data_IF_791396476991
#
_entry.id   IF_791396476991
#
_cell.length_a   1.000
_cell.length_b   1.000
_cell.length_c   1.000
_cell.angle_alpha   90.00
_cell.angle_beta   90.00
_cell.angle_gamma   90.00
#
_symmetry.space_group_name_H-M   'P 1'
#
loop_
_entity.id
_entity.type
_entity.pdbx_description
1 polymer ?
#
# COMPACT_ATOMS: atom_id res chain seq x y z
N UNK A 1 -37.27 14.89 21.33
CA UNK A 1 -36.12 14.52 21.96
C UNK A 1 -35.58 13.61 20.46
N UNK A 2 -33.99 13.60 20.73
CA UNK A 2 -33.51 12.94 19.91
C UNK A 2 -32.67 12.24 20.82
N UNK A 3 -32.49 10.82 21.68
CA UNK A 3 -31.95 10.46 22.58
C UNK A 3 -30.80 10.16 21.68
N UNK A 4 -29.48 10.86 22.40
CA UNK A 4 -28.17 10.73 21.55
C UNK A 4 -27.65 9.13 21.58
N UNK A 5 -27.80 8.58 20.44
CA UNK A 5 -27.03 7.44 20.26
C UNK A 5 -25.55 7.26 20.88
N UNK A 6 -25.31 6.50 21.77
CA UNK A 6 -24.09 6.22 22.50
C UNK A 6 -23.23 6.12 21.50
N UNK A 7 -22.51 6.47 20.82
CA UNK A 7 -21.01 6.37 20.07
C UNK A 7 -20.42 4.61 20.61
N UNK A 8 -20.33 3.38 19.78
CA UNK A 8 -19.99 1.98 20.15
C UNK A 8 -18.67 2.38 20.64
N UNK A 9 -17.44 1.25 21.47
CA UNK A 9 -16.51 1.13 21.17
C UNK A 9 -15.90 1.15 19.61
N UNK A 10 -16.17 0.59 18.63
CA UNK A 10 -15.85 0.58 17.19
C UNK A 10 -15.59 1.87 16.55
N UNK A 11 -16.93 2.86 16.99
CA UNK A 11 -16.52 4.10 16.53
C UNK A 11 -15.51 5.29 16.89
N UNK A 12 -15.44 5.09 18.01
CA UNK A 12 -14.21 5.47 18.73
C UNK A 12 -12.58 4.82 18.00
N UNK A 13 -12.87 4.00 18.72
CA UNK A 13 -11.55 3.44 17.71
C UNK A 13 -11.11 4.02 16.02
N UNK A 14 -12.03 3.83 15.23
CA UNK A 14 -12.62 4.04 13.76
C UNK A 14 -11.87 5.82 14.24
N UNK A 15 -12.60 6.22 14.58
CA UNK A 15 -12.25 7.98 14.68
C UNK A 15 -10.95 8.19 14.80
N UNK A 16 -10.39 7.47 16.26
CA UNK A 16 -8.94 8.19 16.86
C UNK A 16 -7.87 7.21 15.46
N UNK A 17 -7.81 6.25 14.79
CA UNK A 17 -7.26 5.59 13.72
C UNK A 17 -7.19 6.87 12.66
N UNK A 18 -8.67 7.39 12.29
CA UNK A 18 -8.91 8.57 11.38
C UNK A 18 -7.72 9.68 11.39
N UNK A 19 -7.94 9.86 12.92
CA UNK A 19 -6.79 11.02 13.18
C UNK A 19 -5.73 10.93 13.00
N UNK A 20 -5.14 10.12 13.55
CA UNK A 20 -3.76 9.62 13.75
C UNK A 20 -3.54 9.30 12.51
N UNK A 21 -4.23 8.98 11.74
CA UNK A 21 -3.44 8.56 10.09
C UNK A 21 -3.67 10.00 9.24
N UNK A 22 -4.65 10.74 9.05
CA UNK A 22 -4.50 11.98 8.86
C UNK A 22 -3.00 12.66 9.68
N UNK A 23 -3.08 12.98 11.21
CA UNK A 23 -1.71 13.52 11.21
C UNK A 23 -0.62 12.97 11.14
N UNK A 24 -0.39 11.27 10.77
CA UNK A 24 0.62 11.22 10.28
C UNK A 24 0.97 11.28 8.72
N UNK A 25 -0.06 11.67 7.77
CA UNK A 25 -0.36 11.94 6.51
C UNK A 25 0.72 13.40 6.40
N UNK A 26 -0.22 14.62 6.96
CA UNK A 26 0.24 15.59 7.26
C UNK A 26 1.09 15.98 7.90
N UNK A 27 1.75 15.06 9.15
CA UNK A 27 3.27 15.02 9.47
C UNK A 27 4.40 15.03 7.95
N UNK A 28 4.77 14.01 7.96
CA UNK A 28 5.20 13.17 6.51
C UNK A 28 5.15 14.09 5.63
N UNK A 29 4.04 14.95 5.41
CA UNK A 29 4.47 15.89 4.02
C UNK A 29 4.88 17.30 4.81
N UNK A 30 5.18 17.32 5.88
CA UNK A 30 5.63 18.87 6.20
C UNK A 30 6.83 18.47 7.12
N UNK A 31 7.53 17.28 7.30
CA UNK A 31 8.79 17.33 7.69
C UNK A 31 9.72 17.61 6.59
N UNK A 32 9.64 17.57 5.08
CA UNK A 32 10.74 17.80 4.38
C UNK A 32 10.95 19.16 4.35
N UNK A 33 9.67 19.95 4.43
CA UNK A 33 9.52 21.59 4.12
C UNK A 33 10.16 22.35 5.72
N UNK A 34 9.83 21.57 6.74
CA UNK A 34 10.53 21.87 8.23
C UNK A 34 11.94 21.35 7.97
N UNK A 35 12.27 20.30 7.69
CA UNK A 35 13.49 20.31 7.30
C UNK A 35 14.63 21.04 6.47
N UNK A 36 14.22 21.48 5.51
CA UNK A 36 14.99 22.34 4.67
C UNK A 36 15.23 23.56 4.90
N UNK A 37 14.65 23.85 6.18
CA UNK A 37 14.62 24.79 7.06
C UNK A 37 16.02 25.31 7.85
N UNK A 38 16.03 23.95 8.15
CA UNK A 38 17.51 23.76 9.05
C UNK A 38 18.73 22.88 8.08
N UNK A 39 18.87 22.19 7.36
CA UNK A 39 19.85 21.30 6.87
C UNK A 39 19.34 21.24 4.87
N UNK A 40 20.83 21.70 4.41
CA UNK A 40 20.86 21.48 2.92
C UNK A 40 20.81 19.90 2.48
N UNK A 41 20.81 19.38 3.43
CA UNK A 41 20.76 17.46 3.31
C UNK A 41 19.07 16.77 2.54
N UNK A 42 18.71 17.73 2.98
CA UNK A 42 17.18 17.57 2.50
C UNK A 42 16.77 18.47 1.57
N UNK A 43 16.11 18.10 0.13
CA UNK A 43 15.92 19.05 -1.16
C UNK A 43 15.05 18.63 -1.77
N UNK A 44 13.61 18.87 -0.82
CA UNK A 44 12.38 18.54 -2.06
C UNK A 44 12.09 19.52 -3.14
N UNK A 45 11.65 19.34 -4.34
CA UNK A 45 11.37 20.33 -4.99
C UNK A 45 10.14 20.08 -5.15
N UNK A 46 8.98 21.23 -5.34
CA UNK A 46 7.56 21.12 -5.85
C UNK A 46 7.15 19.54 -6.31
N UNK A 47 7.75 18.95 -6.98
CA UNK A 47 7.23 17.60 -7.57
C UNK A 47 7.88 16.76 -6.73
N UNK A 48 8.15 16.71 -5.67
CA UNK A 48 8.38 15.77 -5.00
C UNK A 48 7.48 15.96 -4.00
N UNK A 49 6.72 16.80 -3.68
CA UNK A 49 5.61 17.32 -2.47
C UNK A 49 4.29 16.99 -3.22
N UNK A 50 4.40 17.69 -4.43
CA UNK A 50 3.20 16.77 -5.25
C UNK A 50 2.93 15.30 -5.51
N UNK A 51 3.93 14.60 -5.97
CA UNK A 51 4.14 13.03 -5.77
C UNK A 51 4.12 12.54 -4.49
N UNK A 52 4.87 12.82 -3.27
CA UNK A 52 4.05 12.73 -1.85
C UNK A 52 3.01 13.08 -1.35
N UNK A 53 2.25 14.06 -1.91
CA UNK A 53 0.70 13.98 -1.80
C UNK A 53 -0.35 13.55 -2.22
N UNK A 54 0.17 13.05 -3.56
CA UNK A 54 -0.80 11.96 -4.14
C UNK A 54 -0.51 10.94 -4.02
N UNK A 55 0.30 10.18 -3.15
CA UNK A 55 0.55 8.94 -2.65
C UNK A 55 0.20 9.08 -1.58
N UNK A 56 0.19 9.63 -0.95
CA UNK A 56 -0.12 10.03 1.15
C UNK A 56 -1.81 10.18 1.38
N UNK A 57 -2.16 10.98 0.57
CA UNK A 57 -3.56 11.47 0.56
C UNK A 57 -4.31 10.26 -0.18
N UNK A 58 -3.95 10.23 -1.24
CA UNK A 58 -4.43 8.82 -2.08
C UNK A 58 -4.83 7.79 -1.23
N UNK A 59 -3.80 7.39 -1.06
CA UNK A 59 -3.77 6.21 0.31
C UNK A 59 -4.61 5.88 1.42
N UNK A 60 -4.46 7.52 1.89
CA UNK A 60 -5.57 8.07 3.15
C UNK A 60 -7.31 8.06 2.34
N UNK A 61 -7.67 8.36 1.09
CA UNK A 61 -8.37 8.52 0.70
C UNK A 61 -9.39 7.21 0.35
N UNK A 62 -8.34 6.18 -0.21
CA UNK A 62 -8.63 4.80 -0.56
C UNK A 62 -8.49 3.88 0.91
N UNK A 63 -8.05 4.28 2.32
CA UNK A 63 -8.35 4.05 3.39
C UNK A 63 -9.93 4.21 3.85
N UNK A 64 -10.20 5.79 4.11
CA UNK A 64 -11.40 6.20 4.78
C UNK A 64 -12.76 5.63 3.55
N UNK A 65 -12.37 5.35 2.09
CA UNK A 65 -13.23 4.61 1.36
C UNK A 65 -13.66 2.95 1.84
N UNK A 66 -12.41 2.55 2.19
CA UNK A 66 -12.43 1.02 2.64
C UNK A 66 -13.21 0.61 4.34
N UNK A 67 -12.84 1.47 5.07
CA UNK A 67 -14.02 1.80 6.34
C UNK A 67 -15.25 2.09 6.24
N UNK A 68 -15.82 2.67 5.26
CA UNK A 68 -17.11 2.85 4.89
C UNK A 68 -17.53 1.71 4.58
N UNK A 69 -16.61 0.79 3.50
CA UNK A 69 -17.34 0.13 2.85
C UNK A 69 -17.58 -1.16 3.23
N UNK A 70 -16.69 -1.76 4.34
CA UNK A 70 -17.06 -3.00 4.98
C UNK A 70 -17.25 -3.14 6.15
N UNK A 71 -18.00 -3.75 7.27
CA UNK A 71 -18.10 -3.34 8.86
C UNK A 71 -16.89 -4.65 9.13
N UNK A 72 -16.50 -5.69 8.23
CA UNK A 72 -15.69 -6.58 8.60
C UNK A 72 -14.18 -6.11 9.10
N UNK A 73 -13.57 -6.60 10.48
CA UNK A 73 -12.00 -6.20 10.31
C UNK A 73 -10.93 -6.70 9.31
N UNK A 74 -11.52 -8.21 8.93
CA UNK A 74 -10.34 -9.14 8.31
C UNK A 74 -10.66 -8.13 6.92
N UNK A 75 -11.87 -7.45 6.27
CA UNK A 75 -11.39 -6.83 4.96
C UNK A 75 -10.96 -5.64 5.48
N UNK A 76 -11.07 -4.64 6.03
CA UNK A 76 -10.63 -3.67 6.57
C UNK A 76 -9.32 -3.71 6.84
N UNK A 77 -8.37 -4.58 7.30
CA UNK A 77 -6.85 -4.97 7.11
C UNK A 77 -6.39 -5.51 6.41
N UNK A 78 -7.20 -6.18 5.28
CA UNK A 78 -6.79 -7.03 4.54
C UNK A 78 -6.76 -5.31 3.06
N UNK A 79 -7.16 -4.52 2.94
CA UNK A 79 -7.40 -3.15 2.00
C UNK A 79 -6.43 -1.88 2.40
N UNK A 80 -6.58 -2.15 4.09
CA UNK A 80 -5.42 -1.33 4.78
C UNK A 80 -3.97 -2.15 4.35
N UNK A 81 -3.84 -3.00 4.39
CA UNK A 81 -2.14 -4.01 3.97
C UNK A 81 -2.16 -3.89 2.47
N UNK A 82 -3.30 -3.63 1.41
CA UNK A 82 -3.26 -3.39 0.26
C UNK A 82 -2.60 -2.36 -0.40
N UNK A 83 -3.06 -1.38 0.38
CA UNK A 83 -3.12 0.48 0.27
C UNK A 83 -1.46 0.68 0.66
N UNK A 84 -0.99 0.24 1.76
CA UNK A 84 0.18 0.33 2.19
C UNK A 84 0.81 -0.13 1.43
N UNK A 85 0.89 -1.49 1.15
CA UNK A 85 1.99 -1.79 0.13
C UNK A 85 2.02 -0.60 -0.97
N UNK A 86 0.89 -0.73 -1.59
CA UNK A 86 0.97 0.11 -2.86
C UNK A 86 1.35 1.39 -2.75
N UNK A 87 1.17 1.97 -1.63
CA UNK A 87 1.74 3.30 -0.87
C UNK A 87 3.62 3.28 -1.12
N UNK A 88 3.98 2.39 -0.21
CA UNK A 88 5.51 1.94 -0.01
C UNK A 88 5.82 1.79 -1.29
N UNK A 89 5.52 1.19 -1.86
CA UNK A 89 5.66 0.43 -3.07
C UNK A 89 6.17 1.68 -4.36
N UNK A 90 4.99 2.52 -4.50
CA UNK A 90 5.25 3.88 -5.02
C UNK A 90 6.31 4.39 -4.40
N UNK A 91 6.64 4.97 -2.85
CA UNK A 91 7.36 5.57 -2.28
C UNK A 91 8.59 5.17 -2.62
N UNK A 92 8.98 3.88 -2.23
CA UNK A 92 10.64 3.46 -2.71
C UNK A 92 10.56 3.23 -3.52
N UNK A 93 10.19 3.00 -4.68
CA UNK A 93 10.20 3.08 -6.41
C UNK A 93 10.52 4.36 -7.24
N UNK A 94 10.10 5.40 -6.38
CA UNK A 94 10.07 6.55 -7.21
C UNK A 94 11.03 7.79 -6.40
N UNK A 95 11.36 7.15 -5.42
CA UNK A 95 12.47 8.16 -4.55
C UNK A 95 14.20 7.73 -4.49
N UNK A 96 14.15 6.36 -4.66
CA UNK A 96 15.30 5.55 -4.64
C UNK A 96 15.55 4.13 -5.50
N UNK A 97 14.76 4.36 -6.36
CA UNK A 97 14.45 2.76 -7.45
C UNK A 97 14.31 1.50 -6.17
N UNK A 98 14.15 0.67 -7.30
CA UNK A 98 14.29 -0.67 -6.76
C UNK A 98 15.33 -1.19 -7.17
N UNK A 99 15.74 -1.24 -8.79
CA UNK A 99 16.25 -1.68 -9.33
C UNK A 99 17.16 -0.83 -9.84
N UNK A 100 18.66 -0.86 -9.62
CA UNK A 100 19.58 0.27 -10.10
C UNK A 100 19.42 1.83 -9.71
N UNK A 101 19.53 2.82 -10.42
CA UNK A 101 18.68 4.05 -10.32
C UNK A 101 17.75 4.19 -10.10
N UNK A 102 17.23 5.29 -9.65
CA UNK A 102 15.52 5.53 -9.76
C UNK A 102 15.11 5.90 -11.34
N UNK A 103 16.35 6.31 -12.12
CA UNK A 103 15.89 6.46 -13.51
C UNK A 103 15.77 5.75 -14.39
N UNK A 104 16.55 4.07 -13.80
CA UNK A 104 16.19 2.99 -14.48
C UNK A 104 14.83 2.58 -15.15
N UNK A 105 14.73 2.75 -16.35
CA UNK A 105 13.61 1.85 -16.92
C UNK A 105 13.08 0.53 -16.25
N UNK A 106 13.65 -0.13 -16.09
CA UNK A 106 12.99 -1.35 -15.55
C UNK A 106 12.21 -1.30 -14.43
N UNK A 107 12.25 0.32 -13.46
CA UNK A 107 11.52 0.44 -12.47
C UNK A 107 9.82 0.60 -12.74
N UNK A 108 9.50 0.77 -13.69
CA UNK A 108 8.24 1.44 -14.38
C UNK A 108 7.24 -0.38 -14.15
N UNK A 109 8.24 -1.44 -14.26
CA UNK A 109 7.74 -2.58 -14.29
C UNK A 109 6.76 -2.86 -12.73
N UNK A 110 7.49 -2.18 -11.53
CA UNK A 110 6.55 -2.16 -10.15
C UNK A 110 5.46 -1.07 -10.11
N UNK A 111 5.06 -1.09 -11.50
CA UNK A 111 3.64 0.05 -11.62
C UNK A 111 2.95 -0.93 -11.86
N UNK A 112 3.02 -1.62 -12.94
CA UNK A 112 2.65 -2.81 -13.09
C UNK A 112 2.19 -3.69 -12.10
N UNK A 113 2.61 -4.03 -11.12
CA UNK A 113 2.07 -4.59 -9.86
C UNK A 113 0.50 -3.74 -9.54
N UNK A 114 0.91 -2.70 -9.17
CA UNK A 114 -0.05 -1.65 -8.78
C UNK A 114 -1.45 -1.40 -9.60
N UNK A 115 -0.86 -1.29 -11.30
CA UNK A 115 -2.13 -1.50 -11.94
C UNK A 115 -2.63 -2.39 -11.95
N UNK A 116 -2.36 -3.76 -11.88
CA UNK A 116 -2.74 -5.32 -11.93
C UNK A 116 -3.49 -5.34 -10.45
N UNK A 117 -3.11 -5.19 -9.31
CA UNK A 117 -4.16 -4.71 -7.95
C UNK A 117 -4.86 -4.10 -8.01
N UNK A 118 -5.24 -3.00 -8.73
CA UNK A 118 -6.38 -2.12 -8.83
C UNK A 118 -7.44 -2.48 -10.19
N UNK A 119 -6.83 -3.27 -11.35
CA UNK A 119 -7.44 -3.62 -12.22
C UNK A 119 -8.13 -4.89 -11.89
N UNK A 120 -7.58 -5.39 -10.97
CA UNK A 120 -8.10 -6.96 -10.14
C UNK A 120 -9.19 -6.20 -9.37
N UNK A 121 -8.99 -5.31 -8.44
CA UNK A 121 -9.68 -4.79 -7.56
C UNK A 121 -11.18 -4.79 -8.06
N UNK A 122 -11.00 -3.86 -9.30
CA UNK A 122 -12.60 -3.18 -9.92
C UNK A 122 -12.95 -4.55 -10.64
N UNK A 123 -11.87 -4.94 -11.55
CA UNK A 123 -13.05 -6.77 -12.05
C UNK A 123 -13.68 -7.13 -10.93
N UNK A 124 -13.15 -7.04 -10.15
CA UNK A 124 -13.56 -7.92 -8.90
C UNK A 124 -14.81 -7.57 -8.18
N UNK A 125 -15.23 -6.04 -8.63
CA UNK A 125 -15.96 -5.45 -8.25
C UNK A 125 -15.61 -4.94 -6.41
N UNK A 126 -14.46 -5.08 -6.15
CA UNK A 126 -14.12 -4.80 -4.38
C UNK A 126 -15.14 -6.02 -3.74
N UNK A 127 -15.06 -7.46 -4.25
CA UNK A 127 -15.64 -8.40 -3.43
C UNK A 127 -14.51 -9.36 -2.67
N UNK A 128 -14.83 -9.45 -1.53
CA UNK A 128 -13.13 -10.12 -1.24
C UNK A 128 -12.80 -11.26 -1.73
N UNK A 129 -13.41 -12.39 -2.68
CA UNK A 129 -12.69 -13.21 -2.71
C UNK A 129 -12.11 -12.94 -4.15
N UNK A 130 -12.62 -11.95 -4.92
CA UNK A 130 -11.64 -11.36 -6.11
C UNK A 130 -10.71 -10.49 -5.77
N UNK A 131 -10.89 -9.71 -4.61
CA UNK A 131 -9.39 -8.89 -4.45
C UNK A 131 -8.27 -9.99 -3.41
N UNK A 132 -8.40 -11.14 -2.85
CA UNK A 132 -7.81 -11.95 -2.94
C UNK A 132 -7.07 -12.75 -3.86
N UNK A 133 -7.21 -13.01 -4.86
CA UNK A 133 -6.94 -13.27 -5.76
C UNK A 133 -6.04 -12.44 -6.82
N UNK A 134 -6.50 -11.00 -6.70
CA UNK A 134 -5.65 -9.93 -7.19
C UNK A 134 -4.62 -9.66 -6.35
N UNK A 135 -4.13 -9.78 -5.26
CA UNK A 135 -3.40 -9.80 -4.08
C UNK A 135 -2.20 -10.71 -4.22
N UNK A 136 -3.17 -11.76 -4.39
CA UNK A 136 -1.87 -12.95 -4.99
C UNK A 136 -1.67 -13.02 -5.88
N UNK A 137 -2.28 -12.45 -7.09
CA UNK A 137 -1.28 -12.43 -8.29
C UNK A 137 -0.39 -11.00 -8.44
N UNK A 138 -0.95 -9.80 -7.89
CA UNK A 138 -0.03 -8.71 -7.70
C UNK A 138 1.53 -9.41 -6.95
N UNK A 139 1.50 -9.86 -5.84
CA UNK A 139 2.36 -11.38 -5.25
C UNK A 139 3.11 -11.82 -6.22
N UNK A 140 3.15 -12.44 -7.16
CA UNK A 140 3.05 -13.09 -7.96
C UNK A 140 3.94 -11.99 -9.22
N UNK A 141 3.58 -11.04 -9.32
CA UNK A 141 3.99 -10.49 -10.18
C UNK A 141 5.36 -9.49 -9.68
N UNK A 142 5.07 -9.07 -7.87
CA UNK A 142 6.07 -8.33 -7.57
C UNK A 142 7.35 -9.70 -7.35
N UNK A 143 7.17 -10.60 -7.48
CA UNK A 143 8.67 -11.51 -7.26
C UNK A 143 8.86 -11.76 -8.42
N UNK A 144 7.82 -12.47 -9.54
CA UNK A 144 8.81 -12.62 -11.12
C UNK A 144 9.54 -11.21 -11.48
N UNK A 145 8.99 -9.64 -11.58
CA UNK A 145 10.03 -8.65 -11.54
C UNK A 145 11.38 -8.60 -10.81
N UNK A 146 11.26 -9.19 -9.66
CA UNK A 146 12.50 -9.24 -8.49
C UNK A 146 13.41 -9.98 -9.20
N UNK A 147 13.13 -11.62 -9.56
CA UNK A 147 13.67 -12.54 -9.98
C UNK A 147 13.85 -12.08 -11.62
N UNK A 148 13.74 -11.98 -12.19
CA UNK A 148 13.97 -11.15 -13.40
C UNK A 148 15.24 -10.00 -13.59
N UNK A 149 14.76 -9.37 -12.67
CA UNK A 149 15.57 -8.19 -12.77
C UNK A 149 17.19 -8.77 -12.08
N UNK A 150 17.26 -9.56 -11.39
CA UNK A 150 18.58 -10.32 -10.79
C UNK A 150 19.56 -11.27 -12.04
N UNK A 151 18.29 -11.76 -12.49
CA UNK A 151 18.54 -12.83 -13.55
C UNK A 151 19.23 -11.67 -14.91
N UNK A 152 18.53 -10.91 -14.88
CA UNK A 152 19.42 -9.96 -15.95
C UNK A 152 20.42 -8.78 -15.45
N UNK A 153 20.75 -8.93 -14.53
CA UNK A 153 21.62 -8.09 -14.33
C UNK A 153 21.25 -6.42 -14.36
N UNK A 154 20.29 -5.86 -14.15
CA UNK A 154 19.73 -4.71 -14.49
C UNK A 154 19.70 -3.64 -12.93
N UNK A 155 20.75 -4.33 -12.09
CA UNK A 155 21.16 -3.05 -11.26
C UNK A 155 22.52 -3.58 -11.02
N UNK A 156 23.47 -4.09 -12.23
CA UNK A 156 24.71 -4.49 -11.87
C UNK A 156 25.18 -3.00 -11.72
N UNK A 157 26.24 -2.64 -10.99
CA UNK A 157 26.78 -1.37 -10.54
C UNK A 157 26.07 -0.26 -10.04
N UNK A 158 25.08 -0.93 -9.29
CA UNK A 158 24.53 0.35 -8.46
C UNK A 158 25.04 -0.37 -6.90
N UNK A 159 24.77 1.12 -5.85
CA UNK A 159 25.56 0.47 -4.28
C UNK A 159 24.49 -0.87 -4.03
N UNK A 160 24.92 -1.74 -3.46
CA UNK A 160 24.25 -2.74 -2.52
C UNK A 160 23.39 -3.86 -3.70
N UNK A 161 23.80 -3.88 -4.74
CA UNK A 161 23.15 -4.99 -5.93
C UNK A 161 23.72 -6.06 -5.44
N UNK A 162 22.72 -7.17 -5.65
CA UNK A 162 21.51 -7.37 -5.54
C UNK A 162 20.40 -7.01 -4.33
N UNK A 163 20.68 -6.50 -3.09
CA UNK A 163 20.17 -7.07 -2.05
C UNK A 163 19.09 -6.03 -1.80
N UNK A 164 18.72 -4.71 -2.17
CA UNK A 164 17.38 -3.98 -2.28
C UNK A 164 16.11 -4.59 -3.19
N UNK A 165 16.35 -5.54 -4.12
CA UNK A 165 15.79 -5.98 -4.75
C UNK A 165 15.36 -6.73 -4.47
N UNK A 166 16.23 -7.81 -4.14
CA UNK A 166 15.75 -9.26 -2.68
C UNK A 166 15.02 -9.20 -2.08
N UNK A 167 15.18 -8.02 -1.10
CA UNK A 167 14.86 -8.17 0.19
C UNK A 167 13.27 -7.45 -0.32
N UNK A 168 12.93 -6.21 -0.92
CA UNK A 168 12.11 -5.40 -1.02
C UNK A 168 11.06 -6.94 -2.03
N UNK A 169 11.53 -7.44 -2.63
CA UNK A 169 10.75 -8.26 -3.46
C UNK A 169 9.93 -8.95 -2.68
N UNK A 170 10.77 -9.41 -1.14
CA UNK A 170 10.14 -10.59 -0.55
C UNK A 170 9.61 -10.07 0.47
N UNK A 171 9.67 -8.43 0.92
CA UNK A 171 8.84 -7.82 2.14
C UNK A 171 7.55 -7.65 1.13
N UNK A 172 7.67 -6.86 0.42
CA UNK A 172 6.02 -6.15 -0.80
C UNK A 172 5.21 -7.40 -1.28
N UNK A 173 6.12 -8.99 -1.65
CA UNK A 173 5.53 -10.28 -1.83
C UNK A 173 4.43 -10.20 -0.54
N UNK A 174 5.07 -10.35 0.62
CA UNK A 174 4.53 -11.31 1.82
C UNK A 174 3.64 -10.15 2.19
N UNK A 175 3.48 -8.75 1.98
CA UNK A 175 2.16 -7.57 2.47
C UNK A 175 1.51 -8.41 1.06
N UNK A 176 1.44 -8.34 0.18
CA UNK A 176 0.57 -9.07 -0.64
C UNK A 176 0.06 -9.82 -0.86
N UNK A 177 0.51 -10.99 -0.04
CA UNK A 177 0.18 -12.53 0.33
C UNK A 177 -0.58 -12.07 2.22
N UNK A 178 -0.43 -11.29 2.35
CA UNK A 178 -0.92 -11.35 3.92
C UNK A 178 -2.10 -10.10 3.55
N UNK A 179 -2.09 -9.43 2.60
CA UNK A 179 -3.59 -8.77 2.37
C UNK A 179 -4.21 -9.39 2.09
N UNK A 180 -4.25 -10.95 0.69
CA UNK A 180 -4.94 -11.70 -0.02
C UNK A 180 -5.43 -13.07 1.03
N UNK A 181 -4.86 -13.33 2.41
CA UNK A 181 -4.86 -13.88 3.15
C UNK A 181 -6.36 -13.57 3.89
N UNK A 182 -6.24 -12.25 3.98
CA UNK A 182 -7.18 -11.51 4.91
C UNK A 182 -8.87 -11.35 3.94
N UNK A 183 -8.38 -11.45 3.46
CA UNK A 183 -9.50 -11.08 1.65
C UNK A 183 -10.47 -12.96 2.37
N UNK A 184 -9.28 -13.70 1.81
CA UNK A 184 -10.04 -14.81 1.53
C UNK A 184 -10.65 -15.46 3.27
N UNK A 185 -10.02 -14.73 4.19
CA UNK A 185 -11.09 -15.09 5.60
C UNK A 185 -11.84 -13.77 5.93
N UNK A 186 -12.43 -12.98 5.11
CA UNK A 186 -13.46 -11.97 4.94
C UNK A 186 -14.29 -12.66 3.93
N UNK A 187 -13.71 -13.42 3.21
CA UNK A 187 -14.78 -14.49 2.02
C UNK A 187 -15.39 -15.70 2.74
N UNK A 188 -14.58 -16.34 3.56
CA UNK A 188 -15.42 -17.25 4.42
C UNK A 188 -16.28 -17.01 5.21
N UNK A 189 -16.05 -16.21 6.07
CA UNK A 189 -16.94 -15.50 7.56
C UNK A 189 -18.36 -15.59 6.39
N UNK A 190 -18.74 -15.11 4.85
CA UNK A 190 -19.95 -15.06 4.70
C UNK A 190 -20.52 -16.16 4.21
N UNK A 191 -19.72 -17.21 4.03
CA UNK A 191 -20.17 -18.98 3.88
C UNK A 191 -20.66 -19.23 5.08
N UNK A 192 -20.80 -19.28 5.78
CA UNK A 192 -20.95 -19.57 7.58
C UNK A 192 -22.06 -19.36 8.24
N UNK A 193 -23.38 -19.23 7.45
CA UNK A 193 -24.85 -18.97 8.65
C UNK A 193 -25.20 -20.41 8.27
N UNK A 194 -25.04 -21.36 9.87
CA UNK A 194 -25.49 -22.11 9.92
C UNK A 194 -25.29 -23.31 11.27
N UNK A 195 -24.27 -22.92 11.67
CA UNK A 195 -24.28 -23.52 12.97
C UNK A 195 -24.20 -23.04 14.25
N UNK A 196 -25.75 -22.47 14.85
CA UNK A 196 -25.64 -22.07 15.88
C UNK A 196 -27.20 -22.41 16.66
#
# INVERSE_FOLDING_TARGET
MTNPIASTKNDRLTSALRLIGWTVVAGLLVAPAIAMRFTDEVRWTISDFVFAGIVLIGAGGIAELTVRASGAWSYRFGAGLAVLASALLLWFNGAVGIIGSEDHPANMLYLGVIIAAFVGAVASRFRAAGLARAMASAAVLQVAIGVVAVWRGWGEGSENWPRPVIVLSIVFGLLWLASAALFNRAAGAHRAPGLA
#
